data_IF_302272180558
#
_entry.id   IF_302272180558
#
_cell.length_a   1.000
_cell.length_b   1.000
_cell.length_c   1.000
_cell.angle_alpha   90.00
_cell.angle_beta   90.00
_cell.angle_gamma   90.00
#
_symmetry.space_group_name_H-M   'P 1'
#
loop_
_entity.id
_entity.type
_entity.pdbx_description
1 polymer ?
#
# COMPACT_ATOMS: atom_id res chain seq x y z
N UNK A 1 -8.53 -9.60 -20.25
CA UNK A 1 -8.39 -7.90 -20.49
C UNK A 1 -7.02 -7.43 -20.10
N UNK A 2 -6.45 -6.40 -19.91
CA UNK A 2 -5.22 -6.20 -19.88
C UNK A 2 -4.89 -5.21 -18.64
N UNK A 3 -3.97 -5.43 -17.90
CA UNK A 3 -4.16 -4.61 -16.36
C UNK A 3 -3.08 -4.49 -16.23
N UNK A 4 -2.88 -2.75 -15.68
CA UNK A 4 -2.40 -1.92 -15.36
C UNK A 4 -2.23 -1.79 -13.65
N UNK A 5 -0.94 -1.54 -12.62
CA UNK A 5 -0.76 -1.24 -11.56
C UNK A 5 -0.68 0.18 -11.68
N UNK A 6 -1.08 1.27 -11.63
CA UNK A 6 -1.01 2.44 -11.49
C UNK A 6 -0.32 2.68 -9.58
N UNK A 7 0.86 2.31 -9.93
CA UNK A 7 1.82 3.01 -8.83
C UNK A 7 3.52 2.52 -9.46
N UNK A 8 3.95 4.11 -8.76
CA UNK A 8 5.13 4.17 -8.78
C UNK A 8 6.29 3.33 -8.12
N UNK A 9 5.79 2.58 -7.07
CA UNK A 9 6.06 1.68 -5.74
C UNK A 9 6.66 0.58 -6.56
N UNK A 10 8.24 0.12 -6.29
CA UNK A 10 8.80 -0.63 -6.41
C UNK A 10 8.59 -2.21 -6.06
N UNK A 11 8.20 -2.06 -4.73
CA UNK A 11 7.53 -2.99 -3.47
C UNK A 11 6.69 -3.54 -3.98
N UNK A 12 5.70 -2.63 -4.72
CA UNK A 12 4.07 -3.22 -5.19
C UNK A 12 4.43 -3.91 -6.66
N UNK A 13 5.40 -3.44 -7.28
CA UNK A 13 5.36 -3.78 -8.52
C UNK A 13 6.09 -5.28 -7.97
N UNK A 14 7.25 -5.76 -7.10
CA UNK A 14 7.51 -6.87 -6.75
C UNK A 14 6.59 -7.98 -6.30
N UNK A 15 5.95 -7.41 -5.50
CA UNK A 15 4.83 -8.50 -4.38
C UNK A 15 4.01 -9.09 -6.25
N UNK A 16 3.26 -8.23 -6.86
CA UNK A 16 2.61 -8.32 -7.92
C UNK A 16 3.14 -9.01 -9.13
N UNK A 17 4.20 -8.85 -9.47
CA UNK A 17 5.36 -9.94 -10.08
C UNK A 17 5.47 -10.90 -9.45
N UNK A 18 4.98 -11.44 -8.09
CA UNK A 18 5.35 -12.87 -7.83
C UNK A 18 4.06 -13.78 -7.84
N UNK A 19 3.16 -12.74 -8.69
CA UNK A 19 2.34 -13.76 -8.73
C UNK A 19 2.03 -14.30 -10.90
N UNK A 20 1.21 -14.96 -10.95
CA UNK A 20 1.19 -15.39 -12.51
C UNK A 20 0.42 -14.52 -13.47
N UNK A 21 0.23 -12.65 -12.69
CA UNK A 21 -0.54 -12.09 -13.33
C UNK A 21 0.01 -11.02 -13.95
N UNK A 22 -0.25 -11.40 -15.65
CA UNK A 22 0.98 -9.99 -16.48
C UNK A 22 0.00 -8.50 -16.48
N UNK A 23 0.88 -7.72 -16.06
CA UNK A 23 0.66 -6.02 -16.06
C UNK A 23 1.77 -5.52 -16.82
N UNK A 24 0.76 -4.17 -17.02
CA UNK A 24 1.84 -3.01 -17.20
C UNK A 24 2.17 -2.21 -16.01
N UNK A 25 3.06 -1.12 -16.01
CA UNK A 25 3.17 0.26 -14.77
C UNK A 25 2.90 0.74 -15.65
N UNK A 26 1.92 2.01 -14.84
CA UNK A 26 1.82 3.35 -15.54
C UNK A 26 1.85 4.19 -14.14
N UNK A 27 2.30 5.38 -13.61
CA UNK A 27 2.67 6.06 -12.58
C UNK A 27 1.15 6.89 -12.95
N UNK A 28 0.55 6.63 -11.78
CA UNK A 28 -0.65 8.20 -11.90
C UNK A 28 0.39 9.26 -11.70
N UNK A 29 -0.31 10.56 -12.23
CA UNK A 29 0.34 11.66 -11.61
C UNK A 29 -0.27 12.68 -10.73
N UNK A 30 -1.10 12.41 -10.23
CA UNK A 30 -2.11 13.10 -9.57
C UNK A 30 -0.81 13.75 -8.24
N UNK A 31 -1.23 14.82 -7.52
CA UNK A 31 -1.20 15.47 -6.12
C UNK A 31 -1.92 15.13 -5.13
N UNK A 32 -1.47 14.31 -4.11
CA UNK A 32 -1.97 13.53 -3.08
C UNK A 32 -2.47 14.74 -1.90
N UNK A 33 -3.04 14.96 -1.86
CA UNK A 33 -4.08 16.19 -0.74
C UNK A 33 -4.73 15.22 0.24
N UNK A 34 -4.24 16.15 1.25
CA UNK A 34 -4.87 15.40 2.85
C UNK A 34 -5.84 16.59 3.73
N UNK A 35 -7.42 15.97 3.30
CA UNK A 35 -8.49 16.23 3.66
C UNK A 35 -8.44 16.41 4.98
N UNK A 36 -8.89 17.71 5.83
CA UNK A 36 -9.66 17.65 7.54
C UNK A 36 -10.31 16.70 7.76
N UNK A 37 -10.16 16.52 8.64
CA UNK A 37 -11.32 15.25 9.09
C UNK A 37 -11.72 13.99 8.52
N UNK A 38 -10.98 13.82 8.02
CA UNK A 38 -10.64 12.57 7.28
C UNK A 38 -10.01 10.98 8.02
N UNK A 39 -11.05 10.26 8.05
CA UNK A 39 -10.40 9.25 8.34
C UNK A 39 -9.35 7.91 7.78
N UNK A 40 -8.07 7.64 8.68
CA UNK A 40 -6.81 7.49 7.84
C UNK A 40 -7.40 6.18 6.39
N UNK A 41 -8.51 5.19 7.53
CA UNK A 41 -9.43 4.03 6.24
C UNK A 41 -9.78 5.12 5.07
N UNK A 42 -10.45 6.00 5.14
CA UNK A 42 -11.05 6.90 4.22
C UNK A 42 -10.25 7.40 3.28
N UNK A 43 -9.18 7.88 3.38
CA UNK A 43 -7.89 8.60 3.05
C UNK A 43 -7.18 7.66 2.45
N UNK A 44 -7.03 6.41 2.77
CA UNK A 44 -6.43 5.32 1.70
C UNK A 44 -6.98 4.46 0.58
N UNK A 45 -8.18 4.88 0.90
CA UNK A 45 -9.53 4.33 -0.09
C UNK A 45 -9.27 5.42 -0.96
N UNK A 46 -9.81 6.58 -1.01
CA UNK A 46 -9.60 7.92 -1.47
C UNK A 46 -8.56 7.82 -2.35
N UNK A 47 -7.28 7.75 -1.64
CA UNK A 47 -6.07 8.13 -2.36
C UNK A 47 -5.79 6.94 -3.14
N UNK A 48 -5.90 5.55 -3.15
CA UNK A 48 -6.30 4.64 -4.09
C UNK A 48 -6.92 4.82 -5.53
N UNK A 49 -7.77 5.23 -5.01
CA UNK A 49 -9.15 5.48 -5.99
C UNK A 49 -8.38 6.68 -6.96
N UNK A 50 -8.20 7.82 -6.58
CA UNK A 50 -8.01 9.02 -7.23
C UNK A 50 -6.36 8.15 -8.31
N UNK A 51 -5.59 7.57 -8.14
CA UNK A 51 -4.43 6.79 -8.64
C UNK A 51 -5.25 6.12 -9.81
N UNK A 52 -5.70 5.64 -9.06
CA UNK A 52 -6.30 4.47 -10.05
C UNK A 52 -7.31 4.96 -11.27
N UNK A 53 -7.92 6.03 -11.11
CA UNK A 53 -8.66 6.88 -11.95
C UNK A 53 -8.34 7.70 -12.83
N UNK A 54 -7.19 8.28 -12.27
CA UNK A 54 -6.53 9.41 -13.23
C UNK A 54 -5.68 8.07 -14.18
N UNK A 55 -5.04 7.13 -14.06
CA UNK A 55 -4.62 5.86 -14.99
C UNK A 55 -5.92 5.21 -16.10
N UNK A 56 -6.98 5.33 -15.25
CA UNK A 56 -8.10 4.71 -16.04
C UNK A 56 -8.50 5.21 -17.12
N UNK A 57 -8.70 6.58 -16.80
CA UNK A 57 -9.04 7.49 -17.93
C UNK A 57 -8.55 7.40 -19.19
N UNK A 58 -7.08 7.40 -19.26
CA UNK A 58 -6.03 7.25 -20.42
C UNK A 58 -6.16 5.90 -21.10
N UNK A 59 -6.60 5.20 -20.08
CA UNK A 59 -6.63 3.39 -20.44
C UNK A 59 -8.21 2.56 -20.31
N UNK A 60 -9.16 3.18 -21.25
CA UNK A 60 -10.78 2.85 -20.49
C UNK A 60 -11.29 1.36 -20.83
N UNK A 61 -10.44 0.45 -21.64
CA UNK A 61 -10.45 -0.80 -21.66
C UNK A 61 -9.57 -1.71 -20.98
N UNK A 62 -8.95 -1.22 -20.26
CA UNK A 62 -7.94 -1.99 -19.05
C UNK A 62 -8.77 -1.71 -17.70
N UNK A 63 -8.43 -3.05 -17.15
CA UNK A 63 -8.71 -3.27 -15.80
C UNK A 63 -7.00 -2.14 -14.65
N UNK A 64 -7.13 -1.10 -14.13
CA UNK A 64 -6.34 -0.25 -13.55
C UNK A 64 -6.53 -0.65 -12.06
N UNK A 65 -5.08 -1.13 -11.28
CA UNK A 65 -5.05 -1.44 -10.30
C UNK A 65 -4.26 -0.47 -9.16
N UNK A 66 -5.41 0.46 -8.42
CA UNK A 66 -4.59 1.47 -7.64
C UNK A 66 -4.25 1.05 -6.29
N UNK A 67 -3.10 1.69 -5.48
CA UNK A 67 -2.84 1.16 -4.31
C UNK A 67 -2.47 2.70 -3.65
N UNK A 68 -2.79 2.75 -1.91
CA UNK A 68 -2.13 3.58 -1.36
C UNK A 68 -2.00 3.13 0.17
N UNK A 69 -0.37 3.88 1.00
CA UNK A 69 -0.65 3.18 2.22
C UNK A 69 0.07 4.03 3.11
N UNK A 70 -0.45 4.09 4.04
CA UNK A 70 -0.29 5.26 5.32
C UNK A 70 0.25 4.49 6.23
N UNK A 71 0.92 5.26 7.36
CA UNK A 71 0.94 4.51 8.95
C UNK A 71 0.00 5.54 9.52
N UNK A 72 -0.46 4.97 10.53
CA UNK A 72 -1.44 5.51 11.58
C UNK A 72 -1.19 5.02 13.30
N UNK A 73 -1.00 6.37 13.85
CA UNK A 73 -0.77 5.95 15.46
C UNK A 73 -1.63 7.05 16.08
N UNK A 74 -2.80 6.74 16.88
CA UNK A 74 -3.82 7.13 17.71
C UNK A 74 -4.64 7.60 16.75
N UNK A 75 -5.11 7.72 15.36
CA UNK A 75 -5.89 8.32 14.39
C UNK A 75 -4.67 9.45 13.59
N UNK A 76 -4.00 9.81 14.36
CA UNK A 76 -2.36 10.67 13.51
C UNK A 76 -1.88 10.07 12.09
N UNK A 77 -1.83 10.56 11.08
CA UNK A 77 -1.62 10.28 9.94
C UNK A 77 0.43 10.32 10.08
N UNK A 78 0.79 9.75 10.02
CA UNK A 78 2.25 9.67 9.42
C UNK A 78 3.02 9.28 8.37
N UNK A 79 2.74 10.77 7.36
CA UNK A 79 3.41 10.74 5.78
C UNK A 79 4.74 10.23 6.23
N UNK A 80 5.27 11.19 4.74
CA UNK A 80 6.96 10.55 4.36
C UNK A 80 7.46 11.81 5.51
N UNK A 81 8.97 11.61 6.14
CA UNK A 81 9.68 12.63 6.62
C UNK A 81 9.97 13.64 5.76
N UNK A 82 10.29 15.15 6.02
CA UNK A 82 11.28 15.91 5.10
C UNK A 82 12.25 15.98 4.84
N UNK A 83 13.10 15.06 6.40
CA UNK A 83 14.45 15.08 6.86
C UNK A 83 15.14 14.20 7.46
N UNK A 84 15.89 14.10 8.01
CA UNK A 84 16.42 13.34 9.03
C UNK A 84 15.97 13.26 10.48
N UNK A 85 15.98 14.54 10.60
CA UNK A 85 15.67 14.85 12.10
C UNK A 85 13.83 14.58 11.99
N UNK A 86 13.00 14.53 11.19
CA UNK A 86 11.56 14.47 11.60
C UNK A 86 11.26 13.34 10.95
N UNK A 87 12.49 11.93 10.78
CA UNK A 87 12.49 10.77 10.74
C UNK A 87 12.57 10.39 11.67
N UNK A 88 13.77 11.13 12.58
CA UNK A 88 14.27 10.25 14.08
C UNK A 88 12.92 10.88 15.23
N UNK A 89 11.95 11.93 14.94
CA UNK A 89 10.97 12.22 15.83
C UNK A 89 9.88 11.09 15.59
N UNK A 90 9.42 10.63 14.48
CA UNK A 90 8.77 9.63 13.69
C UNK A 90 8.79 8.56 14.09
N UNK A 91 10.17 7.94 14.50
CA UNK A 91 10.29 6.59 14.85
C UNK A 91 10.43 6.83 16.18
N UNK A 92 10.85 7.61 17.46
CA UNK A 92 10.85 7.85 18.44
C UNK A 92 9.23 7.86 18.85
N UNK A 93 8.65 8.72 18.29
CA UNK A 93 6.96 8.63 18.64
C UNK A 93 6.35 6.98 18.07
N UNK A 94 6.65 6.39 17.70
CA UNK A 94 6.49 5.00 17.36
C UNK A 94 7.13 3.67 18.45
N UNK A 95 8.32 4.24 19.19
CA UNK A 95 8.81 3.26 19.66
C UNK A 95 7.63 3.14 20.81
N UNK A 96 7.91 1.60 21.07
CA UNK A 96 7.34 0.69 22.53
C UNK A 96 5.88 0.96 22.27
N UNK A 97 5.43 0.85 20.85
CA UNK A 97 3.76 1.17 20.94
C UNK A 97 3.61 0.28 19.66
N UNK A 98 1.96 0.23 19.65
CA UNK A 98 1.39 -0.34 18.65
C UNK A 98 0.77 0.31 17.63
N UNK A 99 0.79 0.45 16.22
CA UNK A 99 0.44 1.64 15.67
C UNK A 99 0.05 0.39 13.94
N UNK A 100 -1.03 1.44 13.18
CA UNK A 100 -1.52 0.93 12.20
C UNK A 100 -1.03 1.17 10.92
N UNK A 101 -0.80 0.19 9.94
CA UNK A 101 -0.31 0.57 8.64
C UNK A 101 -1.42 -0.01 7.89
N UNK A 102 -2.12 0.46 7.00
CA UNK A 102 -3.16 0.94 6.64
C UNK A 102 -2.97 1.12 4.99
N UNK A 103 -3.60 -0.09 3.94
CA UNK A 103 -3.61 0.21 2.65
C UNK A 103 -4.68 -0.15 1.75
N UNK A 104 -4.92 0.90 1.19
CA UNK A 104 -6.12 0.98 0.35
C UNK A 104 -6.21 0.21 -1.04
N UNK A 105 -6.97 -0.28 -1.96
CA UNK A 105 -6.75 -0.69 -3.06
C UNK A 105 -8.10 0.07 -3.90
N UNK A 106 -7.73 0.19 -5.09
CA UNK A 106 -9.16 0.56 -5.61
C UNK A 106 -8.55 -0.58 -7.22
N UNK A 107 -10.06 -0.49 -7.87
CA UNK A 107 -10.06 -1.56 -9.37
C UNK A 107 -11.03 -1.03 -10.13
N UNK A 108 -10.73 -0.39 -10.74
CA UNK A 108 -10.92 0.73 -12.33
C UNK A 108 -11.24 -0.27 -13.38
N UNK A 109 -12.47 -0.23 -14.05
CA UNK A 109 -12.34 -0.74 -15.06
C UNK A 109 -13.58 0.71 -15.68
N UNK A 110 -13.00 1.19 -16.84
CA UNK A 110 -14.33 2.81 -17.18
C UNK A 110 -15.20 1.96 -17.80
N UNK A 111 -14.51 1.23 -18.76
CA UNK A 111 -15.42 0.59 -19.74
C UNK A 111 -16.71 -0.23 -19.54
N UNK A 112 -16.56 -1.22 -18.30
CA UNK A 112 -17.49 -1.92 -18.12
C UNK A 112 -18.05 -1.52 -16.49
N UNK A 113 -17.92 0.22 -16.43
CA UNK A 113 -18.55 0.74 -14.98
C UNK A 113 -18.25 0.12 -13.83
N UNK A 114 -17.03 -0.60 -13.90
CA UNK A 114 -16.45 -1.17 -12.53
C UNK A 114 -15.79 -0.11 -11.66
N UNK A 115 -16.18 -0.61 -10.49
CA UNK A 115 -15.34 0.15 -9.33
C UNK A 115 -15.35 -0.36 -7.99
N UNK A 116 -14.38 -1.04 -7.72
CA UNK A 116 -14.24 -1.79 -6.53
C UNK A 116 -13.34 -1.15 -5.53
N UNK A 117 -13.39 -0.70 -4.47
CA UNK A 117 -12.50 0.18 -3.23
C UNK A 117 -12.47 -0.70 -2.15
N UNK A 118 -11.78 -1.04 -1.43
CA UNK A 118 -11.69 -1.85 -0.48
C UNK A 118 -10.08 -1.52 0.72
N UNK A 119 -9.38 -1.43 1.33
CA UNK A 119 -8.72 -1.64 2.60
C UNK A 119 -8.29 -2.81 3.40
N UNK A 120 -7.17 -2.78 3.64
CA UNK A 120 -6.85 -3.85 4.62
C UNK A 120 -5.97 -3.49 6.15
N UNK A 121 -5.84 -3.39 6.78
CA UNK A 121 -5.29 -2.66 7.93
C UNK A 121 -4.68 -4.49 8.83
N UNK A 122 -3.24 -3.41 9.35
CA UNK A 122 -2.61 -4.47 10.01
C UNK A 122 -1.78 -3.95 10.99
N UNK A 123 -1.37 -4.25 12.05
CA UNK A 123 -0.54 -3.76 13.52
C UNK A 123 0.63 -3.99 13.52
N UNK A 124 1.45 -3.07 13.86
CA UNK A 124 2.83 -3.21 13.94
C UNK A 124 2.54 -2.78 15.47
N UNK A 125 4.10 -3.49 15.89
CA UNK A 125 4.31 -3.17 17.15
C UNK A 125 5.93 -3.07 17.43
N UNK A 126 6.55 -1.73 18.02
CA UNK A 126 7.83 -1.63 17.77
C UNK A 126 8.52 -2.19 19.12
N UNK A 127 9.86 -2.34 19.18
CA UNK A 127 10.11 -2.63 20.39
C UNK A 127 10.54 -1.05 20.70
N UNK A 128 10.96 -1.46 22.31
CA UNK A 128 11.72 -0.24 23.30
C UNK A 128 12.72 -0.42 22.90
N UNK A 129 12.83 1.20 22.04
CA UNK A 129 13.83 1.88 21.28
C UNK A 129 14.76 2.97 21.69
N UNK A 130 16.27 2.21 22.17
CA UNK A 130 16.94 3.77 22.43
C UNK A 130 17.45 4.45 21.57
N UNK A 131 17.63 6.14 21.81
CA UNK A 131 18.33 6.87 21.17
C UNK A 131 19.56 6.45 20.12
N UNK A 132 20.29 5.52 20.53
CA UNK A 132 21.50 5.37 19.31
C UNK A 132 20.94 4.30 18.59
N UNK A 133 19.99 3.35 19.03
CA UNK A 133 19.26 2.89 17.60
C UNK A 133 18.57 3.28 16.78
N UNK A 134 17.97 4.62 17.26
CA UNK A 134 16.83 4.82 16.12
C UNK A 134 18.19 6.15 15.41
N UNK A 135 18.91 6.19 16.61
CA UNK A 135 20.02 7.31 15.24
C UNK A 135 20.78 6.18 14.24
N UNK A 136 21.10 5.10 15.06
CA UNK A 136 21.62 4.02 13.59
C UNK A 136 20.73 3.92 12.50
N UNK A 137 19.63 3.45 12.80
CA UNK A 137 18.58 3.41 12.00
C UNK A 137 18.42 4.79 10.74
N UNK A 138 18.10 5.68 11.15
CA UNK A 138 18.37 6.83 10.70
C UNK A 138 19.20 6.80 9.96
N UNK A 139 20.63 6.77 9.85
CA UNK A 139 21.84 6.62 9.24
C UNK A 139 22.03 5.94 8.14
N UNK A 140 21.23 4.86 8.10
CA UNK A 140 20.90 3.67 6.89
C UNK A 140 20.45 4.52 5.82
N UNK A 141 19.65 5.49 5.81
CA UNK A 141 18.84 6.60 5.05
C UNK A 141 17.51 5.70 4.54
N UNK A 142 17.16 4.78 4.82
CA UNK A 142 15.92 3.51 3.98
C UNK A 142 14.07 4.68 4.69
N UNK A 143 15.03 5.68 5.51
CA UNK A 143 13.34 6.54 6.38
C UNK A 143 12.86 6.89 5.49
N UNK A 144 13.50 8.16 4.16
CA UNK A 144 13.21 9.55 3.53
C UNK A 144 11.82 8.99 2.76
N UNK A 145 12.10 7.71 2.38
CA UNK A 145 10.62 7.79 0.98
C UNK A 145 9.72 6.93 1.50
N UNK A 146 9.84 6.76 3.18
CA UNK A 146 8.21 5.55 3.64
C UNK A 146 7.50 6.14 4.35
N UNK A 147 6.17 6.42 4.38
CA UNK A 147 5.41 6.77 5.26
C UNK A 147 5.49 5.96 6.96
N UNK A 148 5.76 6.78 7.87
CA UNK A 148 6.30 6.60 9.32
C UNK A 148 7.58 6.69 9.31
N UNK A 149 7.93 7.15 8.17
CA UNK A 149 9.56 6.80 8.61
C UNK A 149 10.32 5.54 8.46
N UNK A 150 9.67 4.02 8.27
CA UNK A 150 10.21 3.25 8.30
C UNK A 150 9.51 1.97 7.65
N UNK A 151 10.63 1.04 6.72
CA UNK A 151 9.97 -0.05 6.37
C UNK A 151 10.09 -1.44 7.05
N UNK A 152 9.21 -2.12 6.75
CA UNK A 152 9.14 -3.49 7.41
C UNK A 152 10.11 -4.36 6.65
N UNK A 153 10.64 -4.81 5.37
CA UNK A 153 12.03 -4.74 4.90
C UNK A 153 12.96 -4.32 5.08
N UNK A 154 14.32 -4.64 4.97
CA UNK A 154 15.59 -4.33 5.62
C UNK A 154 15.83 -3.73 6.60
N UNK A 155 16.51 -2.51 7.03
CA UNK A 155 17.18 -2.53 7.98
C UNK A 155 15.55 -2.53 9.36
N UNK A 156 14.59 -1.62 8.91
CA UNK A 156 13.61 -1.09 9.39
C UNK A 156 12.84 -2.27 10.30
N UNK A 157 13.05 -3.83 9.75
CA UNK A 157 12.52 -4.78 10.57
C UNK A 157 13.42 -4.88 12.07
N UNK A 158 14.21 -4.42 11.78
CA UNK A 158 15.13 -4.69 13.48
C UNK A 158 14.40 -3.41 14.68
N UNK A 159 13.51 -2.33 14.02
CA UNK A 159 12.89 -1.81 15.04
C UNK A 159 11.99 -2.50 15.45
N UNK A 160 10.98 -3.78 14.88
CA UNK A 160 9.96 -4.44 14.59
C UNK A 160 9.73 -5.58 15.56
N UNK A 161 8.81 -5.74 16.77
CA UNK A 161 8.89 -6.70 17.90
C UNK A 161 7.43 -7.57 17.26
N UNK A 162 6.94 -7.29 17.16
CA UNK A 162 5.47 -7.78 16.25
C UNK A 162 4.79 -7.43 15.31
N UNK A 163 4.25 -7.94 15.01
CA UNK A 163 2.98 -7.60 13.45
C UNK A 163 1.63 -8.80 13.63
N UNK A 164 0.34 -8.01 13.61
CA UNK A 164 -0.56 -8.39 13.46
C UNK A 164 -1.64 -8.40 12.34
N UNK A 165 -1.74 -8.97 11.63
CA UNK A 165 -2.05 -9.11 10.50
C UNK A 165 -1.73 -9.35 9.12
N UNK A 166 -2.12 -9.01 7.89
CA UNK A 166 -1.28 -9.05 6.40
C UNK A 166 0.09 -8.22 6.17
N UNK A 167 1.41 -9.18 6.79
CA UNK A 167 2.60 -8.57 5.83
C UNK A 167 2.49 -7.84 4.77
N UNK A 168 2.36 -8.40 3.79
CA UNK A 168 1.96 -7.59 2.39
C UNK A 168 1.18 -6.46 2.39
N UNK A 169 0.33 -6.16 3.19
CA UNK A 169 -0.38 -4.99 3.57
C UNK A 169 0.62 -3.71 3.98
N UNK A 170 1.36 -4.44 5.36
CA UNK A 170 2.82 -3.77 5.43
C UNK A 170 3.69 -3.27 4.77
N UNK A 171 3.54 -4.06 3.42
CA UNK A 171 4.91 -4.19 2.59
C UNK A 171 4.25 -2.93 1.38
N UNK A 172 2.67 -2.54 1.49
CA UNK A 172 2.13 -2.08 0.07
C UNK A 172 1.47 -1.86 -0.38
N UNK A 173 1.12 -3.78 -0.36
CA UNK A 173 -0.04 -4.02 -1.54
C UNK A 173 -0.42 -5.58 -0.50
N UNK A 174 -1.62 -5.55 -0.22
CA UNK A 174 -2.69 -6.89 0.50
C UNK A 174 -2.84 -7.81 -0.52
N UNK A 175 -1.73 -8.60 -1.30
CA UNK A 175 -1.94 -9.56 -2.77
C UNK A 175 -3.35 -10.42 -2.15
N UNK A 176 -3.43 -11.20 -0.53
CA UNK A 176 -4.81 -12.02 -0.89
C UNK A 176 -5.90 -10.99 -0.74
N UNK A 177 -6.18 -10.00 -0.58
CA UNK A 177 -7.09 -9.24 -0.49
C UNK A 177 -7.61 -8.88 -1.89
N UNK A 178 -6.19 -8.71 -2.64
CA UNK A 178 -6.42 -8.20 -4.12
C UNK A 178 -6.60 -9.43 -4.79
N UNK A 179 -6.22 -10.58 -4.33
CA UNK A 179 -6.24 -11.95 -4.98
C UNK A 179 -8.32 -12.36 -5.05
N UNK A 180 -8.56 -11.69 -3.79
CA UNK A 180 -10.07 -12.00 -3.32
C UNK A 180 -10.99 -10.79 -4.63
N UNK A 181 -10.31 -9.91 -4.40
CA UNK A 181 -11.67 -8.56 -5.08
C UNK A 181 -11.39 -8.86 -6.51
N UNK A 182 -10.02 -9.31 -7.12
CA UNK A 182 -9.74 -9.70 -8.75
C UNK A 182 -11.21 -10.92 -9.10
N UNK A 183 -10.53 -12.04 -8.28
CA UNK A 183 -11.80 -13.18 -8.13
C UNK A 183 -13.15 -12.70 -8.64
N UNK A 184 -13.33 -12.07 -7.22
CA UNK A 184 -14.76 -11.69 -7.58
C UNK A 184 -15.78 -11.32 -8.36
N UNK A 185 -14.68 -10.11 -8.63
CA UNK A 185 -15.55 -8.51 -9.67
C UNK A 185 -15.45 -8.91 -11.12
N UNK A 186 -13.87 -9.51 -11.43
CA UNK A 186 -13.38 -9.77 -12.67
C UNK A 186 -12.99 -10.84 -13.50
N UNK A 187 -13.68 -11.90 -12.26
CA UNK A 187 -13.15 -13.20 -12.87
C UNK A 187 -11.32 -13.76 -13.17
N UNK A 188 -10.33 -12.64 -12.21
CA UNK A 188 -8.83 -12.98 -12.78
C UNK A 188 -8.69 -13.71 -11.65
N UNK A 189 -7.94 -14.81 -11.57
CA UNK A 189 -7.23 -15.75 -10.45
C UNK A 189 -5.47 -15.84 -11.11
N UNK A 190 -4.82 -14.82 -9.52
CA UNK A 190 -3.61 -14.69 -9.58
C UNK A 190 -2.68 -16.31 -9.82
N UNK A 191 -3.09 -17.27 -9.58
CA UNK A 191 -2.58 -18.94 -9.78
C UNK A 191 -2.01 -19.20 -10.90
N UNK A 192 -3.54 -18.86 -11.40
CA UNK A 192 -3.05 -18.83 -13.09
C UNK A 192 -2.72 -18.13 -14.46
N UNK A 193 -3.00 -17.13 -13.60
CA UNK A 193 -2.54 -14.97 -14.33
C UNK A 193 -3.49 -15.19 -15.64
N UNK A 194 -4.65 -15.65 -15.84
CA UNK A 194 -5.48 -15.32 -16.58
C UNK A 194 -7.01 -15.56 -16.40
N UNK A 195 -8.04 -15.17 -16.99
CA UNK A 195 -9.21 -15.59 -16.77
C UNK A 195 -9.34 -17.15 -16.31
N UNK A 196 -10.75 -16.99 -15.42
CA UNK A 196 -11.12 -18.38 -15.12
C UNK A 196 -12.21 -18.60 -16.51
N UNK A 197 -12.30 -19.30 -17.29
CA UNK A 197 -13.66 -19.91 -18.08
C UNK A 197 -13.54 -20.96 -17.26
N UNK A 198 -14.75 -20.42 -15.98
CA UNK A 198 -15.53 -21.07 -14.88
C UNK A 198 -16.23 -21.93 -16.17
N UNK A 199 -16.26 -23.27 -16.46
CA UNK A 199 -17.20 -24.18 -17.20
C UNK A 199 -18.23 -24.48 -15.98
N UNK A 200 -18.94 -23.73 -15.93
CA UNK A 200 -20.21 -23.86 -15.05
C UNK A 200 -21.14 -25.94 -15.69
N UNK A 201 -19.99 -26.67 -14.57
CA UNK A 201 -20.58 -27.96 -14.77
C UNK A 201 -22.16 -27.94 -14.31
#
# INVERSE_FOLDING_TARGET
MKVILASASPRRKEILQNTKLKFEIQKSDIEEVILENESPESMVVRLAYEKAYDVAQKNKDKLVIGADTIVALDNEVLGKPKDKEEAYQMIKKLSNKTHKVITGISLINISHGMVVNDYVVSLVTFKDLSEDSIKDYINTNESLDKAGAYGIQGYGALLVKNIQGDYFNIVGLPISKLSDLLKDHFDINLFYGGWFICKKV
#
